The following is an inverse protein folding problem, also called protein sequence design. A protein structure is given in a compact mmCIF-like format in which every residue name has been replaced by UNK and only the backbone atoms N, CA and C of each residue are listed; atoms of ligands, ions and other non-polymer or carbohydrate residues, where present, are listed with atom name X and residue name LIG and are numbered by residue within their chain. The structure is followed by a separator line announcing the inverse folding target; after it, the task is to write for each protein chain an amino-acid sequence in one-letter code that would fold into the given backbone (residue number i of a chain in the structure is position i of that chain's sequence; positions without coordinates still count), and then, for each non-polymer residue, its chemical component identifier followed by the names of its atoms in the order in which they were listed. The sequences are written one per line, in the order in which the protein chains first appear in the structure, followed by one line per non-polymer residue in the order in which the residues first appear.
data_IF_383006286695
#
_entry.id   IF_383006286695
#
_cell.length_a   1.000
_cell.length_b   1.000
_cell.length_c   1.000
_cell.angle_alpha   90.00
_cell.angle_beta   90.00
_cell.angle_gamma   90.00
#
_symmetry.space_group_name_H-M   'P 1'
#
loop_
_entity.id
_entity.type
_entity.pdbx_description
1 polymer ?
#
# COMPACT_ATOMS: atom_id res chain seq x y z
N UNK A 1 -16.95 6.61 2.07
CA UNK A 1 -16.26 5.67 2.00
C UNK A 1 -14.95 6.32 0.32
N UNK A 2 -14.01 6.13 0.58
CA UNK A 2 -12.74 6.59 -0.48
C UNK A 2 -12.32 5.92 -1.60
N UNK A 3 -12.83 5.99 -2.71
CA UNK A 3 -12.85 5.57 -3.80
C UNK A 3 -11.19 6.37 -4.85
N UNK A 4 -10.49 5.62 -4.96
CA UNK A 4 -9.04 6.21 -5.19
C UNK A 4 -9.23 5.46 -6.66
N UNK A 5 -8.41 6.25 -7.60
CA UNK A 5 -8.33 5.72 -8.87
C UNK A 5 -7.10 6.60 -9.66
N UNK A 6 -6.61 6.00 -10.71
CA UNK A 6 -5.57 5.78 -11.59
C UNK A 6 -6.33 5.18 -13.07
N UNK A 7 -6.05 5.67 -14.13
CA UNK A 7 -6.29 5.11 -15.41
C UNK A 7 -6.92 3.42 -15.02
N UNK A 8 -8.16 3.78 -14.80
CA UNK A 8 -9.01 2.54 -14.78
C UNK A 8 -10.26 2.00 -15.37
N UNK A 9 -10.41 3.33 -16.40
CA UNK A 9 -11.46 3.29 -17.74
C UNK A 9 -12.38 1.78 -17.64
N UNK A 10 -12.21 0.94 -17.33
CA UNK A 10 -12.78 -0.68 -18.01
C UNK A 10 -13.31 -0.79 -16.71
N UNK A 11 -12.99 -0.79 -15.78
CA UNK A 11 -13.16 -0.88 -14.04
C UNK A 11 -14.06 -0.13 -13.45
N UNK A 12 -13.81 0.96 -13.02
CA UNK A 12 -14.45 2.34 -12.89
C UNK A 12 -15.83 2.13 -12.39
N UNK A 13 -16.55 1.66 -13.45
CA UNK A 13 -18.02 1.67 -13.17
C UNK A 13 -18.29 0.68 -12.32
N UNK A 14 -18.02 -0.43 -12.52
CA UNK A 14 -18.13 -1.42 -11.57
C UNK A 14 -18.00 -1.41 -10.06
N UNK A 15 -16.91 -0.36 -9.62
CA UNK A 15 -16.18 -0.13 -8.75
C UNK A 15 -16.84 1.45 -8.34
N UNK A 16 -18.09 1.82 -8.83
CA UNK A 16 -18.55 2.96 -8.18
C UNK A 16 -19.96 2.23 -7.91
N UNK A 17 -20.27 1.22 -8.93
CA UNK A 17 -21.73 0.35 -8.74
C UNK A 17 -21.46 -0.21 -7.24
N UNK A 18 -20.56 -0.81 -6.98
CA UNK A 18 -20.03 -1.55 -5.39
C UNK A 18 -20.14 -0.79 -4.53
N UNK A 19 -19.04 0.96 -4.57
CA UNK A 19 -19.22 1.86 -3.60
C UNK A 19 -21.23 2.07 -3.21
N UNK A 20 -21.66 2.83 -4.49
CA UNK A 20 -22.91 3.20 -3.83
C UNK A 20 -24.22 2.05 -3.63
N UNK A 21 -23.97 0.86 -3.46
CA UNK A 21 -24.33 -0.57 -3.50
C UNK A 21 -24.68 -0.33 -1.54
N UNK A 22 -23.98 0.36 -1.06
CA UNK A 22 -23.93 0.16 0.39
C UNK A 22 -25.01 0.38 1.21
N UNK A 23 -25.29 -0.91 2.11
CA UNK A 23 -26.70 -0.81 2.64
C UNK A 23 -26.61 0.00 4.11
N UNK A 24 -25.78 0.93 4.28
CA UNK A 24 -25.78 1.53 5.42
C UNK A 24 -26.06 2.99 4.76
N UNK A 25 -27.53 3.76 6.07
CA UNK A 25 -27.43 5.28 5.51
C UNK A 25 -26.70 5.78 5.56
N UNK A 26 -26.15 6.14 6.03
CA UNK A 26 -24.93 7.28 6.59
C UNK A 26 -23.67 7.08 5.82
N UNK A 27 -23.79 6.88 4.61
CA UNK A 27 -22.57 6.81 3.83
C UNK A 27 -22.76 7.76 2.73
N UNK A 28 -20.86 8.50 2.87
CA UNK A 28 -20.60 9.43 1.75
C UNK A 28 -19.88 8.55 0.77
N UNK A 29 -19.78 9.08 -0.69
CA UNK A 29 -18.43 8.38 -1.40
C UNK A 29 -17.36 9.74 -1.82
N UNK A 30 -16.73 9.90 -1.66
CA UNK A 30 -15.69 10.89 -2.16
C UNK A 30 -14.68 9.53 -3.13
N UNK A 31 -14.83 10.47 -4.41
CA UNK A 31 -14.32 9.80 -5.28
C UNK A 31 -12.61 10.62 -5.87
N UNK A 32 -11.58 10.39 -6.03
CA UNK A 32 -10.46 10.91 -5.98
C UNK A 32 -9.32 10.23 -7.30
N UNK A 33 -9.61 10.74 -8.71
CA UNK A 33 -8.77 10.26 -9.37
C UNK A 33 -7.49 11.11 -9.74
N UNK A 34 -6.29 10.37 -9.54
CA UNK A 34 -4.93 10.77 -9.69
C UNK A 34 -4.47 11.73 -10.79
N UNK A 35 -5.06 12.34 -11.18
CA UNK A 35 -4.85 12.81 -13.16
C UNK A 35 -5.23 11.28 -14.06
N UNK A 36 -5.82 10.84 -13.84
CA UNK A 36 -5.96 10.03 -14.72
C UNK A 36 -5.78 10.46 -16.47
N UNK A 37 -5.18 9.75 -17.58
CA UNK A 37 -5.16 10.03 -18.68
C UNK A 37 -6.33 9.44 -19.77
N UNK A 38 -6.71 8.63 -19.17
CA UNK A 38 -8.12 7.66 -20.27
C UNK A 38 -9.37 8.58 -19.63
N UNK A 39 -10.25 7.65 -20.42
CA UNK A 39 -11.85 8.34 -19.99
C UNK A 39 -12.36 7.19 -18.33
N UNK A 40 -11.28 7.57 -17.64
CA UNK A 40 -12.00 7.27 -15.74
C UNK A 40 -12.65 8.29 -15.38
N UNK A 41 -12.34 9.80 -15.35
CA UNK A 41 -12.31 10.63 -15.17
C UNK A 41 -13.92 11.08 -15.57
N UNK A 42 -14.15 11.10 -17.18
CA UNK A 42 -15.26 11.28 -17.68
C UNK A 42 -16.39 10.45 -17.54
N UNK A 43 -16.18 9.06 -17.00
CA UNK A 43 -17.21 8.34 -16.73
C UNK A 43 -17.29 8.21 -15.49
N UNK A 44 -16.84 8.75 -14.48
CA UNK A 44 -16.94 9.50 -13.19
C UNK A 44 -17.67 10.54 -12.82
N UNK A 45 -17.71 11.28 -14.05
CA UNK A 45 -18.70 12.77 -13.70
C UNK A 45 -20.24 12.58 -14.56
N UNK A 46 -19.66 10.95 -15.45
CA UNK A 46 -21.41 11.06 -16.04
C UNK A 46 -22.02 10.03 -15.10
N UNK A 47 -21.69 9.26 -14.14
CA UNK A 47 -22.34 8.17 -13.75
C UNK A 47 -22.70 9.01 -12.14
N UNK A 48 -22.00 9.95 -11.33
CA UNK A 48 -22.11 11.01 -10.28
C UNK A 48 -23.06 12.16 -10.83
N UNK A 49 -23.41 12.39 -12.28
CA UNK A 49 -24.73 12.97 -12.45
C UNK A 49 -25.92 12.40 -12.82
N UNK A 50 -25.92 11.36 -13.25
CA UNK A 50 -26.74 10.24 -13.07
C UNK A 50 -27.22 9.60 -11.89
N UNK A 51 -26.32 9.81 -10.91
CA UNK A 51 -27.06 8.97 -9.68
C UNK A 51 -28.05 9.52 -9.04
N UNK A 52 -28.87 8.87 -8.39
CA UNK A 52 -30.38 9.69 -7.90
C UNK A 52 -30.50 8.99 -6.81
N UNK A 53 -29.76 8.06 -6.13
CA UNK A 53 -29.49 6.94 -4.61
C UNK A 53 -29.43 7.86 -3.72
N UNK A 54 -29.16 7.29 -2.38
CA UNK A 54 -29.26 7.94 -1.04
C UNK A 54 -28.22 8.53 -0.37
N UNK A 55 -26.74 7.80 -1.35
CA UNK A 55 -25.19 8.36 -0.55
C UNK A 55 -25.18 9.36 -1.58
N UNK A 56 -24.38 10.76 -0.72
CA UNK A 56 -23.96 12.22 -1.36
C UNK A 56 -22.30 11.36 -1.93
N UNK A 57 -22.50 11.68 -3.56
CA UNK A 57 -21.06 11.82 -3.98
C UNK A 57 -20.31 13.08 -4.35
N UNK A 58 -18.91 12.98 -3.97
CA UNK A 58 -18.22 14.10 -4.42
C UNK A 58 -16.70 13.72 -4.69
N UNK A 59 -16.74 14.21 -6.18
CA UNK A 59 -15.65 13.60 -7.03
C UNK A 59 -14.59 14.75 -7.24
N UNK A 60 -13.21 14.66 -7.26
CA UNK A 60 -12.34 15.77 -7.64
C UNK A 60 -11.06 15.02 -8.65
N UNK A 61 -10.32 15.61 -9.53
CA UNK A 61 -9.57 14.88 -9.95
C UNK A 61 -8.54 16.00 -9.91
N UNK A 62 -7.20 15.56 -9.49
CA UNK A 62 -6.20 15.81 -9.35
C UNK A 62 -5.27 16.69 -10.30
N UNK A 63 -4.48 18.19 -10.79
CA UNK A 63 -4.06 18.25 -11.70
C UNK A 63 -2.98 17.13 -12.17
N UNK A 64 -2.34 16.65 -11.59
CA UNK A 64 -1.14 15.93 -11.44
C UNK A 64 -1.22 14.61 -11.18
N UNK A 65 -0.34 13.43 -11.16
CA UNK A 65 -0.86 12.61 -10.82
C UNK A 65 0.27 12.67 -9.10
N UNK A 66 -0.04 12.67 -8.26
CA UNK A 66 0.34 12.89 -6.77
C UNK A 66 0.55 11.79 -6.01
N UNK A 67 0.19 10.20 -6.29
CA UNK A 67 0.63 9.38 -5.73
C UNK A 67 -0.12 8.76 -5.07
N UNK A 68 -0.72 7.81 -4.62
CA UNK A 68 -1.96 6.99 -3.51
C UNK A 68 -2.02 8.19 -2.52
N UNK A 69 -0.42 7.86 -1.55
CA UNK A 69 -0.85 8.31 0.15
C UNK A 69 -1.35 9.66 -0.31
N UNK A 70 -1.00 10.77 -1.29
CA UNK A 70 -1.30 11.88 -1.08
C UNK A 70 -3.12 12.22 -1.74
N UNK A 71 -3.11 11.14 -2.70
CA UNK A 71 -4.59 11.51 -3.59
C UNK A 71 -5.27 10.85 -2.11
N UNK A 72 -4.84 9.79 -1.00
CA UNK A 72 -5.75 9.55 -0.25
C UNK A 72 -6.23 10.86 1.12
N UNK A 73 -5.04 11.56 1.05
CA UNK A 73 -5.45 12.81 1.48
C UNK A 73 -5.92 13.92 1.24
N UNK A 74 -6.08 13.91 -0.21
CA UNK A 74 -6.93 14.67 -0.96
C UNK A 74 -8.55 14.19 -0.44
N UNK A 75 -8.93 12.79 -0.57
CA UNK A 75 -10.00 12.31 -0.19
C UNK A 75 -10.39 12.65 1.33
N UNK A 76 -9.82 12.58 2.17
CA UNK A 76 -10.03 12.77 3.08
C UNK A 76 -10.56 13.98 3.73
N UNK A 77 -9.53 15.08 3.11
CA UNK A 77 -9.86 16.72 3.19
C UNK A 77 -10.63 16.90 2.20
N UNK A 78 -11.84 16.39 1.70
CA UNK A 78 -13.05 16.53 1.07
C UNK A 78 -13.79 15.94 1.78
N UNK A 79 -13.67 14.71 2.55
CA UNK A 79 -14.60 14.08 3.67
C UNK A 79 -15.52 14.75 4.87
N UNK A 80 -16.33 13.99 5.42
CA UNK A 80 -16.91 14.69 6.49
C UNK A 80 -16.71 13.67 7.69
N UNK A 81 -17.13 12.05 7.27
CA UNK A 81 -17.39 10.90 8.01
C UNK A 81 -15.94 10.52 8.89
N UNK A 82 -15.84 10.18 9.83
CA UNK A 82 -15.15 9.76 11.40
C UNK A 82 -14.97 8.21 10.88
N UNK A 83 -14.73 7.16 9.82
CA UNK A 83 -14.45 5.85 9.66
C UNK A 83 -14.31 5.95 8.37
N UNK A 84 -12.83 5.74 7.30
CA UNK A 84 -12.73 5.81 6.10
C UNK A 84 -12.59 4.45 5.96
N UNK A 85 -13.60 3.91 4.28
CA UNK A 85 -13.59 2.34 4.03
C UNK A 85 -12.64 2.56 2.58
N UNK A 86 -11.30 2.35 2.64
CA UNK A 86 -10.65 2.49 1.55
C UNK A 86 -11.65 1.71 0.11
N UNK A 87 -11.09 1.77 -0.79
CA UNK A 87 -11.71 0.98 -2.29
C UNK A 87 -11.28 1.79 -3.15
N UNK A 88 -10.92 1.05 -4.32
CA UNK A 88 -9.81 1.10 -5.44
C UNK A 88 -10.89 1.24 -6.46
N UNK A 89 -10.29 2.07 -7.85
CA UNK A 89 -11.53 1.92 -8.89
C UNK A 89 -11.29 0.75 -9.78
N UNK A 90 -10.65 -0.34 -9.50
CA UNK A 90 -10.73 -1.95 -10.22
C UNK A 90 -11.24 -2.71 -9.06
N UNK A 91 -11.71 -2.54 -7.44
CA UNK A 91 -11.88 -3.43 -6.81
C UNK A 91 -14.09 -3.17 -6.95
N UNK A 92 -14.49 -4.21 -5.63
CA UNK A 92 -16.00 -3.95 -5.81
C UNK A 92 -16.57 -4.35 -4.61
N UNK A 93 -16.80 -3.29 -3.73
CA UNK A 93 -17.20 -3.45 -2.32
C UNK A 93 -18.66 -3.79 -2.36
N UNK A 94 -18.47 -5.41 -1.58
CA UNK A 94 -19.90 -6.06 -1.68
C UNK A 94 -21.00 -5.01 -0.61
N UNK A 95 -22.40 -5.03 -1.37
CA UNK A 95 -23.53 -4.32 -0.20
C UNK A 95 -22.98 -4.12 1.02
N UNK A 96 -23.12 -5.08 1.58
CA UNK A 96 -23.25 -5.55 3.63
C UNK A 96 -21.43 -4.82 3.81
N UNK A 97 -20.73 -4.30 3.33
CA UNK A 97 -19.63 -4.07 3.71
C UNK A 97 -19.44 -3.13 5.19
N UNK A 98 -19.95 -1.90 4.51
CA UNK A 98 -20.17 -0.69 5.65
C UNK A 98 -20.90 -1.52 7.12
N UNK A 99 -21.84 -1.45 6.80
CA UNK A 99 -23.22 -2.25 7.74
C UNK A 99 -22.03 -3.03 8.85
N UNK A 100 -21.92 -4.00 7.92
CA UNK A 100 -20.77 -5.27 8.73
C UNK A 100 -19.63 -4.61 9.50
N UNK A 101 -18.63 -3.78 9.05
CA UNK A 101 -17.83 -3.18 9.61
C UNK A 101 -18.12 -2.51 10.73
N UNK A 102 -19.19 -1.45 10.74
CA UNK A 102 -19.84 -0.54 11.77
C UNK A 102 -20.59 -0.95 12.49
N UNK A 103 -20.93 -2.30 12.18
CA UNK A 103 -21.32 -3.14 13.61
C UNK A 103 -20.37 -4.06 14.55
N UNK A 104 -19.23 -4.24 13.51
CA UNK A 104 -18.14 -4.85 14.90
C UNK A 104 -17.38 -4.01 15.33
N UNK A 105 -17.14 -2.35 14.83
CA UNK A 105 -16.88 -1.30 15.39
C UNK A 105 -17.53 -1.08 16.58
N UNK A 106 -19.22 -1.09 16.37
CA UNK A 106 -20.21 -0.57 17.46
C UNK A 106 -19.47 -2.19 18.61
N UNK A 107 -20.06 -3.01 18.34
CA UNK A 107 -19.31 -4.01 19.66
C UNK A 107 -18.39 -4.09 20.15
N UNK A 108 -16.66 -3.46 19.66
CA UNK A 108 -15.65 -3.10 19.91
C UNK A 108 -15.71 -2.13 20.86
N UNK A 109 -16.62 -1.05 21.46
CA UNK A 109 -17.28 0.00 21.94
C UNK A 109 -16.07 1.12 21.41
N UNK A 110 -15.79 1.19 19.96
CA UNK A 110 -15.53 1.94 19.09
C UNK A 110 -14.05 1.97 19.60
N UNK A 111 -13.00 1.07 20.24
CA UNK A 111 -12.29 1.20 20.18
C UNK A 111 -11.03 0.97 19.37
N UNK A 112 -11.20 0.11 18.07
CA UNK A 112 -10.35 -0.32 17.16
C UNK A 112 -10.46 1.06 15.76
N UNK A 113 -9.43 0.89 15.77
CA UNK A 113 -8.37 2.28 14.36
C UNK A 113 -8.97 1.48 13.09
N UNK A 114 -8.53 0.36 13.12
CA UNK A 114 -8.01 -0.25 11.73
C UNK A 114 -8.71 -1.43 11.98
N UNK A 115 -9.77 -1.57 11.03
CA UNK A 115 -10.42 -2.95 10.54
C UNK A 115 -9.81 -3.36 9.03
N UNK A 116 -9.55 -4.80 8.84
CA UNK A 116 -9.09 -5.17 7.76
C UNK A 116 -10.45 -6.40 7.35
N UNK A 117 -10.97 -6.84 6.16
CA UNK A 117 -11.74 -7.83 5.61
C UNK A 117 -11.12 -8.62 4.59
N UNK A 118 -11.51 -10.17 4.93
CA UNK A 118 -11.20 -10.67 3.83
C UNK A 118 -12.00 -10.43 2.53
N UNK A 119 -11.01 -10.79 1.60
CA UNK A 119 -12.03 -10.68 -0.36
C UNK A 119 -12.07 -12.00 -1.01
N UNK A 120 -12.92 -11.62 -1.99
CA UNK A 120 -12.84 -12.64 -3.20
C UNK A 120 -12.25 -12.27 -4.36
N UNK A 121 -11.51 -13.26 -4.72
CA UNK A 121 -10.53 -12.95 -5.79
C UNK A 121 -11.58 -12.40 -7.02
N UNK A 122 -11.57 -11.58 -8.08
CA UNK A 122 -11.79 -10.95 -9.35
C UNK A 122 -11.35 -11.05 -10.23
N UNK A 123 -11.21 -12.14 -11.41
CA UNK A 123 -10.52 -12.21 -12.97
C UNK A 123 -11.08 -10.78 -13.62
N UNK A 124 -9.98 -10.92 -14.23
CA UNK A 124 -10.07 -9.78 -15.72
C UNK A 124 -11.40 -9.49 -16.52
N UNK A 125 -12.53 -10.82 -16.84
CA UNK A 125 -13.38 -11.31 -17.09
C UNK A 125 -14.73 -10.65 -15.99
N UNK A 126 -14.78 -10.43 -14.58
CA UNK A 126 -15.13 -10.43 -13.55
C UNK A 126 -16.36 -11.40 -12.66
N UNK A 127 -15.37 -12.18 -13.30
CA UNK A 127 -15.76 -13.93 -12.59
C UNK A 127 -15.20 -13.95 -11.44
N UNK A 128 -15.63 -14.24 -10.24
CA UNK A 128 -15.57 -14.31 -9.01
C UNK A 128 -14.68 -15.96 -8.61
N UNK A 129 -13.32 -15.77 -8.08
CA UNK A 129 -12.94 -17.25 -7.47
C UNK A 129 -12.74 -17.19 -5.96
N UNK A 130 -11.89 -18.18 -5.86
CA UNK A 130 -11.74 -18.52 -4.27
C UNK A 130 -11.47 -17.25 -2.89
N UNK A 131 -11.86 -17.26 -1.62
CA UNK A 131 -11.31 -16.19 -0.99
C UNK A 131 -9.93 -16.32 -1.16
N UNK A 132 -9.79 -14.67 -0.65
CA UNK A 132 -8.63 -14.34 -0.54
C UNK A 132 -7.99 -14.21 1.02
N UNK A 133 -7.40 -14.83 2.10
CA UNK A 133 -7.19 -14.46 3.44
C UNK A 133 -6.27 -13.36 3.77
N UNK A 134 -6.69 -12.74 4.47
CA UNK A 134 -5.51 -11.48 5.13
C UNK A 134 -4.87 -12.46 6.81
N UNK A 135 -3.70 -11.00 6.78
CA UNK A 135 -3.30 -11.77 8.48
C UNK A 135 -4.61 -10.93 9.54
N UNK A 136 -4.61 -12.05 10.05
CA UNK A 136 -5.68 -11.84 11.68
C UNK A 136 -4.93 -10.80 12.23
N UNK A 137 -5.08 -9.37 12.33
CA UNK A 137 -4.63 -7.96 13.13
C UNK A 137 -4.63 -8.71 14.67
N UNK A 138 -5.56 -8.85 15.25
CA UNK A 138 -6.12 -9.24 16.42
C UNK A 138 -4.92 -9.86 17.46
N UNK A 139 -4.16 -10.92 16.67
CA UNK A 139 -2.58 -11.14 17.08
C UNK A 139 -1.85 -10.18 17.02
N UNK A 140 -1.48 -9.37 16.49
CA UNK A 140 -0.83 -7.85 16.92
C UNK A 140 -1.53 -7.27 18.14
N UNK A 141 -0.15 -7.34 19.55
CA UNK A 141 -1.21 -7.14 20.44
C UNK A 141 -0.21 -5.85 20.55
N UNK A 142 0.98 -5.55 20.23
CA UNK A 142 2.18 -4.65 20.29
C UNK A 142 2.77 -4.78 19.12
N UNK A 143 3.58 -3.55 19.16
CA UNK A 143 4.73 -3.54 18.19
C UNK A 143 5.94 -4.37 17.95
N UNK A 144 5.98 -5.30 19.27
CA UNK A 144 7.06 -6.12 18.89
C UNK A 144 6.49 -7.41 18.01
N UNK A 145 5.35 -7.74 17.89
CA UNK A 145 4.49 -8.74 17.07
C UNK A 145 4.90 -8.43 16.24
N UNK A 146 5.27 -7.17 15.16
CA UNK A 146 5.46 -6.98 13.73
C UNK A 146 6.75 -7.77 13.62
N UNK A 147 7.50 -7.96 14.24
CA UNK A 147 8.86 -8.68 14.55
C UNK A 147 9.02 -10.27 14.35
N UNK A 148 8.27 -10.49 15.36
CA UNK A 148 7.95 -11.84 16.41
C UNK A 148 7.12 -12.66 15.11
N UNK A 149 5.83 -12.48 14.86
CA UNK A 149 4.79 -12.81 13.64
C UNK A 149 5.08 -12.38 12.11
N UNK A 150 6.08 -11.72 12.00
CA UNK A 150 6.79 -11.03 10.83
C UNK A 150 5.28 -9.88 10.52
N UNK A 151 5.75 -9.47 9.27
CA UNK A 151 4.75 -8.26 8.50
C UNK A 151 3.32 -8.59 8.05
N UNK A 152 1.86 -8.28 8.72
CA UNK A 152 0.99 -8.74 8.00
C UNK A 152 1.14 -9.25 6.56
N UNK A 153 0.02 -9.46 6.22
CA UNK A 153 -0.09 -9.87 4.88
C UNK A 153 -1.64 -8.97 5.13
N UNK A 154 -1.95 -8.10 3.90
CA UNK A 154 -2.71 -7.09 3.57
C UNK A 154 -2.85 -6.39 2.16
N UNK A 155 -4.07 -5.91 2.32
CA UNK A 155 -4.58 -5.59 0.77
C UNK A 155 -5.42 -4.25 1.34
N UNK A 156 -4.84 -2.68 1.05
CA UNK A 156 -5.39 -1.80 1.16
C UNK A 156 -7.03 -1.33 0.87
N UNK A 157 -7.80 -2.04 -0.68
CA UNK A 157 -8.66 -2.29 -0.64
C UNK A 157 -9.38 -3.25 0.52
N UNK A 158 -8.95 -3.56 1.28
CA UNK A 158 -10.07 -4.12 2.12
C UNK A 158 -9.63 -3.47 3.88
N UNK A 159 -9.54 -2.72 3.74
CA UNK A 159 -9.00 -2.36 5.22
C UNK A 159 -9.90 -0.78 5.48
N UNK A 160 -10.50 -0.15 6.10
CA UNK A 160 -11.28 0.39 6.94
C UNK A 160 -10.57 1.51 7.92
N UNK A 161 -10.48 2.74 8.62
CA UNK A 161 -9.85 3.48 9.26
C UNK A 161 -10.71 4.39 9.90
N UNK A 162 -10.32 4.71 11.25
CA UNK A 162 -10.96 5.87 11.89
C UNK A 162 -10.31 7.87 11.61
N UNK A 163 -10.75 7.83 11.51
CA UNK A 163 -10.48 9.64 11.04
C UNK A 163 -9.05 9.61 12.47
N UNK A 164 -9.77 9.44 13.99
CA UNK A 164 -8.34 9.78 14.94
C UNK A 164 -7.30 9.06 14.47
N UNK A 165 -7.26 7.84 14.21
CA UNK A 165 -5.98 7.23 13.91
C UNK A 165 -5.28 8.24 12.54
N UNK A 166 -5.67 8.39 11.15
CA UNK A 166 -5.15 9.38 10.66
C UNK A 166 -4.62 10.77 11.43
N UNK A 167 -5.67 11.46 11.85
CA UNK A 167 -5.30 12.84 11.93
C UNK A 167 -3.86 12.33 13.50
N UNK A 168 -4.19 11.44 14.60
CA UNK A 168 -3.30 11.13 15.12
C UNK A 168 -1.68 11.59 15.00
N UNK A 169 -1.35 11.17 13.63
CA UNK A 169 -0.07 10.80 12.87
C UNK A 169 -0.27 11.94 11.80
N UNK A 170 -0.93 13.26 11.98
CA UNK A 170 -0.84 14.03 10.93
C UNK A 170 -0.69 13.79 9.39
N UNK A 171 -1.77 12.76 9.23
CA UNK A 171 -1.90 12.18 7.97
C UNK A 171 -1.04 11.18 7.28
N UNK A 172 -1.00 10.92 5.85
CA UNK A 172 0.12 9.85 5.23
C UNK A 172 0.94 11.08 4.69
N UNK A 173 2.34 10.46 4.82
CA UNK A 173 3.63 11.46 4.17
C UNK A 173 3.95 11.11 2.74
N UNK A 174 3.41 12.62 2.22
CA UNK A 174 3.93 12.71 1.03
C UNK A 174 4.97 11.37 0.21
N UNK A 175 4.16 10.48 -0.73
CA UNK A 175 5.31 9.71 -1.22
C UNK A 175 5.70 8.73 -0.91
N UNK A 176 4.48 8.11 0.15
CA UNK A 176 3.84 6.64 0.62
C UNK A 176 2.86 6.08 -0.61
N UNK A 177 3.75 4.96 -0.48
CA UNK A 177 3.13 3.81 -1.52
C UNK A 177 2.47 2.86 -1.11
N UNK A 178 2.90 2.26 0.27
CA UNK A 178 2.41 1.52 0.87
C UNK A 178 1.23 1.95 2.30
N UNK A 179 0.64 2.70 2.25
CA UNK A 179 -0.27 3.12 3.19
C UNK A 179 -0.96 2.41 3.75
N UNK A 180 -1.36 1.51 2.79
CA UNK A 180 -1.83 0.01 3.92
C UNK A 180 -1.34 -0.83 5.17
N UNK A 181 -0.24 -0.73 4.65
CA UNK A 181 1.00 -1.41 5.43
C UNK A 181 1.48 -0.23 6.80
N UNK A 182 1.73 0.96 6.60
CA UNK A 182 1.46 2.31 7.11
C UNK A 182 0.51 2.37 8.29
N UNK A 183 -0.60 2.37 7.74
CA UNK A 183 -1.53 2.50 8.79
C UNK A 183 -2.01 1.30 9.47
N UNK A 184 -1.74 0.11 9.26
CA UNK A 184 -1.87 -1.03 9.89
C UNK A 184 -0.58 -1.04 10.85
N UNK A 185 0.82 -0.56 11.06
CA UNK A 185 1.89 -0.20 11.58
C UNK A 185 1.32 0.42 12.49
N UNK A 186 0.57 1.42 12.44
CA UNK A 186 0.01 2.89 13.01
C UNK A 186 -1.31 2.50 14.67
N UNK A 187 -1.98 1.37 14.12
CA UNK A 187 -2.92 0.92 14.76
C UNK A 187 -2.47 -0.26 15.37
N UNK A 188 -1.48 -0.77 15.24
CA UNK A 188 -0.95 -2.17 15.70
C UNK A 188 0.01 -1.62 17.05
N UNK A 189 1.04 -0.51 17.04
CA UNK A 189 1.77 0.29 17.68
C UNK A 189 0.73 0.73 19.11
N UNK A 190 -0.53 1.18 18.67
CA UNK A 190 -1.38 1.04 20.11
C UNK A 190 -2.63 0.07 20.47
N UNK A 191 -2.53 -0.86 19.76
CA UNK A 191 -3.38 -2.45 20.25
C UNK A 191 -4.73 -2.37 19.60
N UNK A 192 -4.76 -1.24 18.09
CA UNK A 192 -6.21 -0.86 17.92
C UNK A 192 -6.67 -1.58 15.92
N UNK A 193 -6.40 -3.06 15.71
CA UNK A 193 -6.32 -3.45 15.07
C UNK A 193 -6.76 -4.76 14.88
N UNK A 194 -8.10 -5.08 14.09
CA UNK A 194 -8.26 -6.43 14.07
C UNK A 194 -9.11 -6.82 12.46
N UNK A 195 -9.13 -7.82 12.57
CA UNK A 195 -9.31 -8.67 10.98
C UNK A 195 -11.03 -9.28 11.27
N UNK A 196 -12.01 -8.79 10.22
CA UNK A 196 -12.75 -9.32 10.22
C UNK A 196 -12.92 -10.87 8.86
N UNK A 197 -12.91 -11.84 9.31
CA UNK A 197 -12.72 -13.13 8.50
C UNK A 197 -14.36 -13.81 7.67
N UNK A 198 -14.54 -12.22 7.11
CA UNK A 198 -15.42 -12.43 6.15
C UNK A 198 -15.11 -11.41 4.85
N UNK A 199 -15.09 -11.98 3.99
CA UNK A 199 -15.11 -11.76 2.29
C UNK A 199 -15.95 -10.45 2.31
N UNK A 200 -15.54 -9.20 2.05
CA UNK A 200 -16.69 -7.84 1.55
C UNK A 200 -15.57 -7.25 0.67
N UNK A 201 -15.03 -7.59 -0.01
CA UNK A 201 -14.77 -7.23 -1.81
C UNK A 201 -14.24 -8.05 -2.29
N UNK A 202 -14.45 -7.83 -3.73
CA UNK A 202 -14.11 -8.60 -4.49
C UNK A 202 -12.79 -7.69 -5.41
N UNK A 203 -11.71 -8.77 -5.40
CA UNK A 203 -10.27 -8.06 -6.15
C UNK A 203 -9.75 -8.56 -6.85
N UNK A 204 -9.82 -7.53 -7.53
CA UNK A 204 -9.26 -7.54 -9.46
C UNK A 204 -7.77 -7.79 -9.38
N UNK A 205 -7.32 -9.07 -9.75
CA UNK A 205 -6.05 -9.31 -10.44
C UNK A 205 -5.72 -8.73 -11.45
N UNK A 206 -4.49 -8.30 -11.35
CA UNK A 206 -3.82 -7.38 -12.15
C UNK A 206 -4.14 -6.06 -12.57
N UNK A 207 -3.96 -5.75 -11.47
CA UNK A 207 -3.70 -4.20 -11.18
C UNK A 207 -2.70 -3.03 -11.55
N UNK A 208 -2.70 -1.72 -11.38
CA UNK A 208 -1.35 -1.39 -12.17
C UNK A 208 -0.27 -1.52 -11.08
N UNK A 209 -0.39 -2.31 -10.16
CA UNK A 209 0.91 -2.60 -9.51
C UNK A 209 1.52 -3.93 -9.62
N UNK A 210 0.74 -4.95 -10.60
CA UNK A 210 1.38 -6.30 -11.07
C UNK A 210 2.93 -6.27 -11.35
N UNK A 211 3.63 -7.18 -10.87
CA UNK A 211 4.88 -7.22 -11.10
C UNK A 211 5.36 -7.66 -12.67
N UNK A 212 5.58 -6.16 -13.45
CA UNK A 212 6.77 -6.55 -14.42
C UNK A 212 7.83 -7.60 -14.52
N UNK A 213 8.07 -8.45 -15.39
CA UNK A 213 9.29 -9.26 -15.84
C UNK A 213 10.72 -8.17 -15.66
N UNK A 214 11.36 -8.07 -15.03
CA UNK A 214 12.56 -7.23 -14.65
C UNK A 214 13.60 -7.96 -15.57
N UNK A 215 13.66 -6.94 -17.09
CA UNK A 215 14.73 -8.29 -17.99
C UNK A 215 15.96 -7.59 -17.83
N UNK A 216 16.38 -6.53 -17.44
CA UNK A 216 17.65 -6.32 -17.41
C UNK A 216 18.19 -5.45 -16.19
N UNK A 217 19.74 -5.13 -15.75
CA UNK A 217 19.97 -4.42 -14.72
C UNK A 217 19.45 -3.27 -14.34
N UNK A 218 19.19 -2.21 -15.68
CA UNK A 218 19.11 -1.08 -15.88
C UNK A 218 17.40 -0.84 -15.00
N UNK A 219 16.79 -1.83 -15.43
CA UNK A 219 15.14 -1.97 -15.20
C UNK A 219 15.02 -1.96 -13.40
N UNK A 220 16.04 -3.03 -12.86
CA UNK A 220 16.65 -3.69 -11.94
C UNK A 220 16.93 -1.95 -10.88
N UNK A 221 18.14 -1.33 -11.40
CA UNK A 221 18.64 -0.29 -10.40
C UNK A 221 17.68 0.79 -10.58
N UNK A 222 17.03 1.14 -11.35
CA UNK A 222 15.76 1.98 -11.76
C UNK A 222 14.50 1.51 -10.61
N UNK A 223 14.13 0.66 -10.47
CA UNK A 223 13.72 0.13 -9.66
C UNK A 223 14.14 0.33 -8.18
N UNK A 224 15.40 -0.42 -8.05
CA UNK A 224 16.09 0.55 -6.71
C UNK A 224 15.83 1.97 -6.54
N UNK A 225 16.13 2.58 -7.54
CA UNK A 225 16.19 4.21 -7.00
C UNK A 225 15.07 4.84 -6.70
N UNK A 226 14.10 4.37 -7.58
CA UNK A 226 12.99 4.65 -7.38
C UNK A 226 11.75 4.39 -6.17
N UNK A 227 12.03 2.67 -5.54
CA UNK A 227 11.47 2.55 -4.50
C UNK A 227 12.20 2.80 -3.30
N UNK A 228 13.31 3.27 -3.22
CA UNK A 228 14.16 3.94 -2.09
C UNK A 228 13.82 5.53 -1.18
N UNK A 229 13.17 5.67 -2.31
CA UNK A 229 12.62 7.20 -1.57
C UNK A 229 11.23 6.87 -0.98
N UNK A 230 10.64 6.19 -1.30
CA UNK A 230 8.86 6.44 -0.95
C UNK A 230 9.54 4.94 0.44
N UNK A 231 10.42 3.73 0.59
CA UNK A 231 10.68 3.28 1.31
C UNK A 231 10.94 3.79 2.42
N UNK A 232 12.25 4.48 2.32
CA UNK A 232 12.59 6.01 3.39
C UNK A 232 11.80 6.35 3.73
N UNK A 233 10.66 7.08 3.39
CA UNK A 233 9.10 8.03 4.13
C UNK A 233 9.12 7.05 5.21
N UNK A 234 8.33 6.09 4.20
CA UNK A 234 7.20 5.48 5.21
C UNK A 234 8.25 4.82 6.30
N UNK A 235 9.63 4.25 6.24
CA UNK A 235 9.90 3.44 7.56
C UNK A 235 10.94 4.55 8.65
N UNK A 236 10.55 6.26 8.08
CA UNK A 236 10.95 7.46 9.27
C UNK A 236 9.42 7.82 9.64
N UNK A 237 8.54 7.71 8.94
CA UNK A 237 7.16 7.49 9.73
C UNK A 237 6.79 5.98 10.58
N UNK A 238 7.19 5.24 10.86
CA UNK A 238 6.87 3.86 11.60
C UNK A 238 8.11 4.33 12.70
N UNK A 239 9.69 4.85 12.36
CA UNK A 239 10.01 5.09 13.28
C UNK A 239 9.83 6.10 14.40
N UNK A 240 9.34 7.14 13.95
CA UNK A 240 8.19 8.32 14.68
C UNK A 240 7.18 7.80 15.45
N UNK A 241 6.26 6.58 14.75
CA UNK A 241 5.37 5.66 15.79
C UNK A 241 6.06 5.11 16.82
N UNK A 242 7.19 4.07 16.41
CA UNK A 242 7.45 3.79 17.23
C UNK A 242 8.20 4.24 18.39
N UNK A 243 8.52 5.12 18.05
CA UNK A 243 9.11 6.18 19.52
C UNK A 243 8.39 6.97 20.06
N UNK A 244 6.80 7.18 19.59
CA UNK A 244 6.05 7.34 20.40
C UNK A 244 5.05 6.77 21.31
N UNK A 245 4.35 5.58 20.61
CA UNK A 245 4.00 4.65 21.26
C UNK A 245 4.69 3.55 21.85
N UNK A 246 5.30 3.61 23.02
CA UNK A 246 5.87 2.90 23.74
C UNK A 246 6.79 2.04 23.55
N UNK A 247 8.18 2.63 23.14
CA UNK A 247 9.17 2.30 21.70
C UNK A 247 9.79 1.10 22.67
N UNK A 248 10.01 0.11 21.45
CA UNK A 248 10.48 -1.23 22.04
C UNK A 248 12.18 -1.24 21.48
N UNK A 249 12.92 -1.22 21.80
CA UNK A 249 14.25 -1.48 21.24
C UNK A 249 14.93 -2.20 20.36
N UNK A 250 13.82 -3.67 19.99
CA UNK A 250 13.82 -4.41 19.08
C UNK A 250 13.39 -3.74 17.69
N UNK A 251 12.58 -3.06 18.06
CA UNK A 251 11.52 -3.00 16.76
C UNK A 251 12.30 -1.12 16.33
N UNK A 252 12.99 -0.42 16.92
CA UNK A 252 13.77 0.95 16.38
C UNK A 252 14.83 0.18 16.28
N UNK A 253 15.55 -0.98 16.44
CA UNK A 253 17.06 -0.97 16.07
C UNK A 253 16.37 -1.90 14.20
N UNK A 254 15.60 -2.68 14.55
CA UNK A 254 14.95 -3.36 13.13
C UNK A 254 14.73 -1.94 11.79
N UNK A 255 14.00 -0.91 12.35
CA UNK A 255 13.22 -0.23 11.58
C UNK A 255 14.78 0.74 11.33
N UNK A 256 15.62 1.08 12.06
CA UNK A 256 17.14 1.64 12.03
C UNK A 256 17.69 0.90 10.99
N UNK A 257 17.93 -0.31 10.82
CA UNK A 257 18.36 -1.07 10.28
C UNK A 257 17.99 -1.11 8.90
N UNK A 258 16.80 -1.38 8.82
CA UNK A 258 16.47 -0.69 7.38
C UNK A 258 16.52 0.30 6.64
N UNK A 259 16.35 1.59 7.54
CA UNK A 259 16.72 2.80 6.91
C UNK A 259 18.12 3.14 6.34
N UNK A 260 19.02 2.13 7.45
CA UNK A 260 20.15 2.53 6.87
C UNK A 260 20.53 1.67 5.53
N UNK A 261 19.69 0.15 5.45
CA UNK A 261 20.27 -0.26 4.11
C UNK A 261 19.64 0.63 3.12
N UNK A 262 18.23 1.55 3.05
CA UNK A 262 17.68 2.28 1.87
C UNK A 262 18.66 3.20 1.76
N UNK A 263 19.11 3.90 2.56
CA UNK A 263 20.24 4.96 2.66
C UNK A 263 21.69 4.51 1.84
N UNK A 264 22.53 3.33 2.52
CA UNK A 264 23.36 2.83 1.60
C UNK A 264 23.27 2.35 0.33
N UNK A 265 21.72 2.23 -0.71
CA UNK A 265 20.79 1.77 -1.84
C UNK A 265 20.75 3.84 -2.35
N UNK A 266 20.35 4.26 -1.53
CA UNK A 266 20.82 5.75 -2.34
C UNK A 266 22.04 6.10 -2.71
N UNK A 267 22.92 5.87 -1.68
CA UNK A 267 24.34 6.45 -1.87
C UNK A 267 25.06 5.74 -2.90
N UNK A 268 24.72 4.56 -3.02
CA UNK A 268 25.41 3.66 -4.45
C UNK A 268 24.93 3.96 -5.55
N UNK A 269 23.92 4.47 -5.81
CA UNK A 269 22.83 4.43 -6.94
C UNK A 269 22.84 5.88 -7.31
N UNK A 270 22.48 6.98 -6.13
CA UNK A 270 21.82 8.12 -6.96
C UNK A 270 23.30 9.00 -6.76
N UNK A 271 24.00 8.82 -6.39
CA UNK A 271 25.19 9.59 -5.95
C UNK A 271 26.64 9.72 -7.01
N UNK A 272 27.26 10.06 -7.94
CA UNK A 272 28.37 10.10 -8.26
C UNK A 272 29.78 9.87 -7.59
N UNK A 273 29.65 8.56 -7.07
CA UNK A 273 30.83 8.13 -6.53
C UNK A 273 31.86 7.52 -6.72
N UNK A 274 32.97 7.56 -6.34
CA UNK A 274 34.24 6.57 -7.37
C UNK A 274 34.02 5.14 -6.37
N UNK A 275 34.24 4.05 -7.05
CA UNK A 275 34.23 2.44 -6.54
C UNK A 275 34.97 2.55 -5.47
N UNK A 276 36.24 3.02 -5.24
CA UNK A 276 36.39 3.78 -3.52
C UNK A 276 35.92 3.66 -2.55
N UNK A 277 35.09 4.75 -2.99
CA UNK A 277 34.05 5.15 -2.07
C UNK A 277 32.86 4.55 -1.82
N UNK A 278 32.24 3.82 -2.85
CA UNK A 278 31.16 2.79 -2.64
C UNK A 278 31.57 1.47 -1.69
N UNK A 279 32.91 1.78 -1.77
CA UNK A 279 33.41 0.23 -1.08
C UNK A 279 33.47 0.71 0.46
N UNK A 280 34.37 1.88 0.79
CA UNK A 280 33.64 2.33 1.85
C UNK A 280 32.74 2.64 2.26
N UNK A 281 31.57 3.20 2.01
CA UNK A 281 30.50 2.71 2.42
C UNK A 281 30.41 1.46 2.64
N UNK A 282 29.94 0.71 1.77
CA UNK A 282 29.73 -0.88 1.96
C UNK A 282 30.44 -1.40 3.50
N UNK A 283 31.66 -0.98 3.21
CA UNK A 283 32.40 -1.64 4.79
C UNK A 283 32.05 -1.27 6.10
N UNK A 284 31.65 0.44 6.48
CA UNK A 284 31.21 1.08 6.90
C UNK A 284 29.50 0.30 7.27
N UNK A 285 28.92 -0.30 6.03
CA UNK A 285 27.40 -0.44 7.00
C UNK A 285 27.32 -1.51 7.80
N UNK A 286 26.94 -1.83 8.70
CA UNK A 286 27.10 -2.93 10.12
C UNK A 286 25.10 -3.73 9.80
N UNK A 287 24.16 -2.96 9.12
CA UNK A 287 23.29 -3.86 9.12
C UNK A 287 22.99 -4.43 8.13
N UNK A 288 23.59 -4.49 7.06
CA UNK A 288 22.87 -5.13 6.08
C UNK A 288 24.15 -6.48 6.00
N UNK A 289 23.36 -7.63 5.48
CA UNK A 289 24.50 -8.93 5.49
C UNK A 289 25.52 -8.78 4.46
N UNK A 290 26.58 -9.44 4.36
CA UNK A 290 27.65 -9.52 3.16
C UNK A 290 27.39 -9.81 1.77
N UNK A 291 26.26 -11.21 1.57
CA UNK A 291 26.31 -11.31 0.39
C UNK A 291 25.34 -10.07 -0.12
N UNK A 292 24.36 -9.80 0.79
CA UNK A 292 23.85 -8.05 0.00
C UNK A 292 24.78 -7.09 -0.39
N UNK A 293 25.49 -6.96 0.18
CA UNK A 293 26.41 -5.85 0.11
C UNK A 293 27.31 -6.23 -1.02
N UNK A 294 27.87 -7.60 -1.47
CA UNK A 294 28.58 -7.73 -2.51
C UNK A 294 27.86 -7.31 -4.03
N UNK A 295 26.21 -8.23 -3.69
CA UNK A 295 25.30 -7.71 -4.96
C UNK A 295 25.16 -6.30 -5.16
N UNK A 296 24.68 -5.70 -3.92
CA UNK A 296 24.70 -4.27 -4.28
C UNK A 296 26.04 -2.90 -4.68
N UNK A 297 26.98 -3.57 -4.48
CA UNK A 297 28.58 -3.18 -5.20
C UNK A 297 28.80 -3.39 -6.34
N UNK A 298 28.22 -4.78 -7.06
CA UNK A 298 28.34 -5.01 -8.25
C UNK A 298 27.39 -4.22 -9.22
N UNK A 299 26.38 -4.13 -8.66
CA UNK A 299 25.10 -3.61 -9.41
C UNK A 299 25.70 -2.24 -10.07
N UNK A 300 26.04 -1.80 -8.54
CA UNK A 300 26.44 -0.18 -8.53
C UNK A 300 27.69 0.53 -9.54
N UNK A 301 28.93 -0.91 -9.56
CA UNK A 301 29.74 -0.53 -10.14
C UNK A 301 29.91 -0.82 -11.55
N UNK A 302 29.63 -2.21 -11.51
CA UNK A 302 29.45 -3.25 -12.63
C UNK A 302 28.20 -3.89 -13.76
N UNK A 303 27.67 -2.89 -13.72
CA UNK A 303 26.27 -3.11 -14.04
C UNK A 303 26.31 -4.40 -15.38
N UNK A 304 26.94 -3.82 -16.07
CA UNK A 304 27.32 -4.60 -17.53
C UNK A 304 27.37 -6.42 -17.03
N UNK A 305 28.44 -7.01 -15.88
CA UNK A 305 28.71 -8.01 -15.10
C UNK A 305 27.41 -8.38 -14.93
N UNK A 306 26.63 -8.13 -14.58
CA UNK A 306 25.56 -8.42 -13.71
C UNK A 306 24.40 -8.66 -15.18
N UNK A 307 24.53 -8.09 -15.77
CA UNK A 307 23.41 -8.26 -17.42
C UNK A 307 23.69 -9.62 -17.70
N UNK A 308 24.85 -10.00 -17.34
CA UNK A 308 25.61 -11.24 -18.06
C UNK A 308 25.20 -12.58 -16.59
N UNK A 309 24.99 -12.52 -15.70
CA UNK A 309 24.14 -13.22 -14.59
C UNK A 309 22.75 -13.02 -14.43
N UNK A 310 22.25 -12.21 -14.90
CA UNK A 310 20.81 -12.29 -15.23
C UNK A 310 20.66 -12.92 -16.46
N UNK A 311 21.24 -12.74 -17.59
CA UNK A 311 20.73 -13.95 -18.72
C UNK A 311 20.80 -15.40 -18.56
N UNK A 312 21.98 -15.56 -18.36
CA UNK A 312 22.42 -16.88 -17.33
C UNK A 312 21.42 -17.39 -16.56
N UNK A 313 20.68 -16.98 -15.26
CA UNK A 313 19.11 -17.45 -14.83
C UNK A 313 18.40 -17.35 -15.25
N UNK A 314 18.62 -16.86 -16.48
CA UNK A 314 17.16 -16.79 -17.24
C UNK A 314 17.25 -18.08 -18.23
N UNK A 315 18.65 -18.51 -18.75
CA UNK A 315 18.62 -19.79 -19.73
C UNK A 315 18.90 -21.01 -18.98
N UNK A 316 18.83 -20.82 -17.42
CA UNK A 316 19.03 -21.78 -16.33
C UNK A 316 17.49 -22.16 -16.00
N UNK A 317 16.22 -20.96 -16.13
CA UNK A 317 15.27 -21.52 -15.87
C UNK A 317 14.41 -21.75 -16.90
N UNK A 318 14.46 -21.17 -17.62
CA UNK A 318 14.19 -21.81 -19.02
C UNK A 318 14.25 -23.27 -19.40
N UNK A 319 15.40 -23.67 -18.85
CA UNK A 319 16.14 -25.82 -19.28
C UNK A 319 14.93 -26.45 -18.19
N UNK A 320 15.07 -25.68 -16.84
CA UNK A 320 14.45 -26.40 -15.86
C UNK A 320 12.78 -26.51 -15.82
N UNK A 321 12.22 -26.08 -16.88
CA UNK A 321 10.89 -25.43 -17.46
C UNK A 321 10.58 -26.32 -18.39
N UNK A 322 10.87 -27.05 -19.09
CA UNK A 322 11.24 -27.89 -20.19
C UNK A 322 11.37 -29.02 -19.78
#
# INVERSE_FOLDING_TARGET
MLLITFNQEQTILEALEGAVSQDYPNTEIIICDDASQDSTFEKIIEFSRNYLGPHKLIYHKNPENVGIGENINQAIKLSSGNFFFMTAGDDISLPHRVSTVMKVWHEQNYSVDLIACYLKDLDSESKTHGPISVTDLAKYQDMDDWIKLGHPKLIGAAQAWTRRLYESYGGIPRGTVAEDMLMAFRAIAIGRALTIPEPLVLYRRGGTTSKKDRISTAAVISSFTKKTFNTKIELLDMLKTAATNSPSPIVLNYLTALYEKETLIEDLFKTKKTKKEKLKLIAANKSEKTASKIRLFLYSTTPIVMDFFLNLKKLYKTYKTK
#
